data_IF_840051852732
#
_entry.id   IF_840051852732
#
_cell.length_a   1.000
_cell.length_b   1.000
_cell.length_c   1.000
_cell.angle_alpha   90.00
_cell.angle_beta   90.00
_cell.angle_gamma   90.00
#
_symmetry.space_group_name_H-M   'P 1'
#
loop_
_entity.id
_entity.type
_entity.pdbx_description
1 polymer ?
#
# COMPACT_ATOMS: atom_id res chain seq x y z
N UNK A 1 2.56 -22.16 6.35
CA UNK A 1 1.60 -23.59 6.76
C UNK A 1 0.75 -23.52 6.15
N UNK A 2 -0.38 -23.39 5.77
CA UNK A 2 -1.73 -23.29 5.21
C UNK A 2 -1.26 -24.13 4.11
N UNK A 3 -0.70 -23.34 3.11
CA UNK A 3 -0.26 -23.72 1.56
C UNK A 3 0.67 -25.08 1.74
N UNK A 4 1.49 -24.92 2.26
CA UNK A 4 2.15 -26.45 3.00
C UNK A 4 1.68 -27.60 3.03
N UNK A 5 0.53 -27.74 3.43
CA UNK A 5 -0.16 -28.64 4.45
C UNK A 5 -1.41 -29.25 3.33
N UNK A 6 -1.29 -27.83 2.47
CA UNK A 6 -2.62 -27.90 1.39
C UNK A 6 -2.05 -28.36 0.01
N UNK A 7 -0.49 -28.88 -0.12
CA UNK A 7 0.41 -29.01 -1.46
C UNK A 7 0.76 -28.25 -2.37
N UNK A 8 0.43 -26.60 -1.83
CA UNK A 8 0.50 -25.70 -3.03
C UNK A 8 2.05 -24.85 -2.33
N UNK A 9 2.83 -25.78 -1.63
CA UNK A 9 4.19 -25.37 -1.31
C UNK A 9 5.26 -24.62 -2.60
N UNK A 10 4.90 -24.83 -3.45
CA UNK A 10 5.58 -24.44 -5.05
C UNK A 10 4.97 -22.69 -5.16
N UNK A 11 4.14 -22.19 -4.91
CA UNK A 11 3.61 -21.06 -4.84
C UNK A 11 3.54 -20.05 -3.62
N UNK A 12 4.33 -20.77 -2.72
CA UNK A 12 5.09 -19.84 -1.84
C UNK A 12 6.52 -19.36 -1.93
N UNK A 13 6.68 -17.99 -1.57
CA UNK A 13 8.31 -17.76 -1.24
C UNK A 13 8.68 -16.20 -0.22
N UNK A 14 9.57 -16.51 0.39
CA UNK A 14 9.86 -15.48 1.53
C UNK A 14 10.05 -13.87 0.37
N UNK A 15 11.16 -14.03 -0.10
CA UNK A 15 11.88 -12.65 -0.70
C UNK A 15 12.03 -12.73 -2.26
N UNK A 16 11.95 -12.11 -3.01
CA UNK A 16 12.52 -11.75 -4.56
C UNK A 16 13.51 -10.62 -4.49
N UNK A 17 14.77 -11.40 -5.51
CA UNK A 17 16.19 -10.57 -5.54
C UNK A 17 15.88 -9.44 -6.77
N UNK A 18 15.23 -9.77 -7.91
CA UNK A 18 14.91 -9.05 -8.88
C UNK A 18 13.56 -9.51 -9.75
N UNK A 19 13.78 -8.42 -10.57
CA UNK A 19 12.43 -8.97 -11.37
C UNK A 19 12.09 -10.10 -12.26
N UNK A 20 13.37 -10.69 -13.05
CA UNK A 20 13.63 -11.74 -13.22
C UNK A 20 12.88 -12.92 -12.43
N UNK A 21 13.51 -12.76 -11.51
CA UNK A 21 12.85 -13.75 -10.70
C UNK A 21 11.15 -14.14 -10.23
N UNK A 22 10.88 -12.87 -9.98
CA UNK A 22 9.37 -13.05 -10.22
C UNK A 22 8.44 -13.58 -11.19
N UNK A 23 9.10 -13.34 -12.54
CA UNK A 23 8.88 -13.70 -13.77
C UNK A 23 8.91 -14.98 -13.89
N UNK A 24 9.87 -15.85 -13.56
CA UNK A 24 10.92 -17.55 -13.51
C UNK A 24 9.54 -17.95 -12.73
N UNK A 25 9.48 -17.34 -11.34
CA UNK A 25 8.61 -18.09 -10.25
C UNK A 25 7.22 -18.15 -11.19
N UNK A 26 6.54 -17.25 -11.45
CA UNK A 26 4.89 -16.75 -12.23
C UNK A 26 4.83 -17.46 -13.42
N UNK A 27 6.07 -18.09 -13.92
CA UNK A 27 5.92 -19.16 -15.72
C UNK A 27 6.31 -20.64 -14.79
N UNK A 28 6.63 -21.23 -13.40
CA UNK A 28 6.22 -22.53 -13.58
C UNK A 28 4.79 -22.69 -12.52
N UNK A 29 4.67 -21.81 -11.95
CA UNK A 29 3.19 -22.01 -11.23
C UNK A 29 1.78 -20.87 -11.18
N UNK A 30 2.44 -20.36 -12.34
CA UNK A 30 0.86 -19.17 -12.66
C UNK A 30 0.69 -18.14 -11.27
N UNK A 31 0.71 -18.62 -10.55
CA UNK A 31 0.28 -18.27 -8.75
C UNK A 31 1.51 -18.29 -7.96
N UNK A 32 1.75 -16.89 -7.44
CA UNK A 32 3.04 -17.36 -6.05
C UNK A 32 2.40 -15.80 -5.41
N UNK A 33 2.78 -16.28 -3.91
CA UNK A 33 2.64 -15.69 -2.53
C UNK A 33 4.18 -15.40 -2.11
N UNK A 34 4.47 -14.11 -2.15
CA UNK A 34 5.69 -13.67 -1.35
C UNK A 34 5.50 -13.06 0.16
N UNK A 35 6.16 -14.09 0.98
CA UNK A 35 5.88 -13.34 2.48
C UNK A 35 7.24 -13.09 2.80
N UNK A 36 7.16 -11.47 3.08
CA UNK A 36 8.61 -10.56 3.79
C UNK A 36 8.53 -10.22 4.79
N UNK A 37 9.47 -10.60 5.69
CA UNK A 37 9.66 -9.95 6.90
C UNK A 37 10.50 -9.14 6.21
N UNK A 38 10.42 -7.31 6.75
CA UNK A 38 10.87 -6.34 6.53
C UNK A 38 11.10 -5.79 5.22
N UNK A 39 9.64 -5.61 4.41
CA UNK A 39 9.27 -5.70 3.26
C UNK A 39 9.83 -3.82 2.77
N UNK A 40 10.26 -2.99 3.59
CA UNK A 40 11.35 -1.74 3.75
C UNK A 40 12.41 -2.24 2.70
N UNK A 41 13.34 -3.28 2.76
CA UNK A 41 14.33 -3.60 2.28
C UNK A 41 14.12 -3.67 0.65
N UNK A 42 12.92 -4.05 0.28
CA UNK A 42 12.10 -4.41 -1.17
C UNK A 42 12.31 -3.11 -1.51
N UNK A 43 11.73 -1.92 -0.56
CA UNK A 43 11.29 -0.79 -1.51
C UNK A 43 12.53 -0.26 -1.19
N UNK A 44 13.81 -0.11 -0.05
CA UNK A 44 15.20 0.13 -0.77
C UNK A 44 15.67 0.25 -1.94
N UNK A 45 15.79 -0.80 -2.54
CA UNK A 45 16.11 -1.39 -3.69
C UNK A 45 15.48 -1.12 -4.35
N UNK A 46 14.20 -1.08 -5.06
CA UNK A 46 13.28 0.01 -5.78
C UNK A 46 13.72 0.88 -6.19
N UNK A 47 14.13 1.77 -5.18
CA UNK A 47 14.46 3.03 -4.78
C UNK A 47 16.28 3.36 -5.57
N UNK A 48 16.82 2.53 -4.17
CA UNK A 48 18.44 2.39 -5.28
C UNK A 48 18.75 1.91 -6.82
N UNK A 49 17.94 1.43 -7.11
CA UNK A 49 18.05 0.76 -8.86
C UNK A 49 17.44 2.32 -9.49
N UNK A 50 18.19 2.99 -9.61
CA UNK A 50 18.02 4.26 -10.31
C UNK A 50 19.13 3.91 -11.49
N UNK A 51 20.36 2.99 -11.49
CA UNK A 51 20.61 2.72 -12.68
C UNK A 51 20.36 1.32 -13.96
N UNK A 52 20.00 2.26 -14.42
CA UNK A 52 19.88 0.90 -15.79
C UNK A 52 19.42 -0.73 -15.32
N UNK A 53 18.72 -1.26 -15.13
CA UNK A 53 18.32 -2.45 -14.78
C UNK A 53 16.81 -2.39 -15.77
N UNK A 54 17.19 -3.35 -17.09
CA UNK A 54 16.03 -3.44 -18.23
C UNK A 54 14.91 -3.46 -17.95
N UNK A 55 14.54 -4.08 -16.75
CA UNK A 55 12.95 -4.13 -16.45
C UNK A 55 13.37 -3.39 -14.79
N UNK A 56 12.87 -2.82 -14.23
CA UNK A 56 12.52 -2.38 -12.97
C UNK A 56 11.89 -3.02 -12.09
N UNK A 57 11.85 -3.75 -11.70
CA UNK A 57 10.96 -4.63 -10.31
C UNK A 57 9.48 -3.69 -10.00
N UNK A 58 9.19 -1.99 -10.13
CA UNK A 58 7.73 -1.83 -9.80
C UNK A 58 7.48 -1.72 -11.43
N UNK A 59 8.16 -2.26 -12.38
CA UNK A 59 7.11 -1.63 -13.53
C UNK A 59 6.67 -3.00 -13.33
N UNK A 60 7.67 -4.25 -13.43
CA UNK A 60 6.57 -5.59 -13.81
C UNK A 60 5.71 -5.63 -12.90
N UNK A 61 6.00 -5.12 -11.47
CA UNK A 61 4.55 -5.23 -10.42
C UNK A 61 2.94 -4.44 -10.57
N UNK A 62 3.63 -3.69 -11.37
CA UNK A 62 2.47 -2.85 -12.11
C UNK A 62 2.21 -3.39 -13.49
N UNK A 63 2.88 -4.04 -14.16
CA UNK A 63 2.63 -4.95 -15.60
C UNK A 63 1.56 -6.13 -14.67
N UNK A 64 1.89 -6.85 -13.76
CA UNK A 64 1.19 -7.84 -13.13
C UNK A 64 0.13 -7.51 -12.81
N UNK A 65 0.22 -6.63 -12.15
CA UNK A 65 -0.96 -5.99 -11.67
C UNK A 65 -2.21 -5.42 -12.29
N UNK A 66 -2.20 -4.99 -13.89
CA UNK A 66 -2.63 -4.99 -15.17
C UNK A 66 -3.38 -6.14 -15.42
N UNK A 67 -2.22 -6.98 -15.75
CA UNK A 67 -2.06 -8.44 -16.80
C UNK A 67 -2.95 -9.34 -15.93
N UNK A 68 -3.93 -9.14 -14.49
CA UNK A 68 -4.25 -10.36 -13.83
C UNK A 68 -5.52 -11.12 -14.48
N UNK A 69 -6.03 -10.17 -15.51
CA UNK A 69 -7.06 -11.02 -16.23
C UNK A 69 -6.50 -11.24 -17.23
N UNK A 70 -5.59 -11.29 -18.16
CA UNK A 70 -4.95 -11.02 -19.48
C UNK A 70 -3.85 -12.28 -19.63
N UNK A 71 -2.88 -12.44 -20.69
CA UNK A 71 -1.75 -12.70 -20.72
C UNK A 71 -0.61 -11.71 -21.02
N UNK A 72 0.63 -12.41 -19.92
CA UNK A 72 1.59 -11.64 -19.58
C UNK A 72 2.52 -11.90 -20.05
N UNK A 73 3.35 -11.72 -21.05
CA UNK A 73 4.52 -12.01 -22.21
C UNK A 73 5.71 -12.03 -20.88
N UNK A 74 6.31 -12.81 -21.02
CA UNK A 74 7.72 -12.68 -19.78
C UNK A 74 9.34 -12.49 -20.99
N UNK A 75 10.10 -11.51 -20.66
CA UNK A 75 11.56 -11.25 -21.07
C UNK A 75 11.96 -12.38 -22.08
N UNK A 76 12.40 -12.33 -23.24
CA UNK A 76 13.13 -13.69 -23.83
C UNK A 76 14.75 -13.39 -22.94
N UNK A 77 14.40 -14.90 -23.59
CA UNK A 77 15.75 -15.47 -22.58
C UNK A 77 17.12 -15.62 -24.20
N UNK A 78 18.37 -16.09 -24.16
CA UNK A 78 19.45 -16.44 -25.18
C UNK A 78 18.55 -17.91 -25.32
N UNK A 79 18.85 -17.90 -26.32
CA UNK A 79 18.34 -19.44 -27.28
C UNK A 79 16.93 -19.62 -27.02
N UNK A 80 16.07 -19.11 -26.73
CA UNK A 80 14.27 -19.03 -26.59
C UNK A 80 13.61 -19.26 -27.71
N UNK A 81 13.43 -20.05 -28.16
CA UNK A 81 12.95 -20.53 -29.67
C UNK A 81 11.27 -19.83 -29.32
N UNK A 82 10.72 -20.39 -28.34
CA UNK A 82 8.93 -20.27 -28.33
C UNK A 82 8.61 -19.21 -27.36
N UNK A 83 8.22 -18.02 -27.63
CA UNK A 83 7.62 -16.50 -27.20
C UNK A 83 6.95 -17.84 -25.71
N UNK A 84 7.42 -16.90 -24.75
CA UNK A 84 6.92 -17.27 -23.20
C UNK A 84 5.61 -16.33 -22.39
N UNK A 85 4.62 -16.86 -22.08
CA UNK A 85 3.33 -16.24 -21.57
C UNK A 85 3.23 -16.61 -19.74
N UNK A 86 2.72 -15.95 -19.36
CA UNK A 86 1.95 -16.45 -18.19
C UNK A 86 0.07 -15.75 -18.38
N UNK A 87 -0.60 -16.42 -18.60
CA UNK A 87 -1.89 -16.63 -18.62
C UNK A 87 -2.39 -16.26 -17.07
N UNK A 88 -3.11 -14.95 -17.22
CA UNK A 88 -3.63 -14.10 -15.87
C UNK A 88 -3.01 -14.84 -14.54
N UNK A 89 -1.72 -14.03 -15.18
CA UNK A 89 -0.81 -14.20 -13.44
C UNK A 89 -1.37 -14.00 -12.31
N UNK A 90 -1.20 -14.25 -11.41
CA UNK A 90 -1.61 -13.98 -10.02
C UNK A 90 -0.16 -14.27 -8.87
N UNK A 91 0.19 -12.39 -8.47
CA UNK A 91 1.08 -12.69 -7.61
C UNK A 91 0.84 -11.89 -6.06
N UNK A 92 0.87 -12.32 -5.42
CA UNK A 92 -0.04 -11.78 -4.07
C UNK A 92 1.71 -11.42 -3.33
N UNK A 93 1.68 -9.99 -2.93
CA UNK A 93 3.16 -9.40 -1.81
C UNK A 93 2.23 -9.43 -0.87
N UNK A 94 2.65 -9.98 0.53
CA UNK A 94 2.44 -9.86 2.07
C UNK A 94 3.49 -9.69 2.61
N UNK A 95 3.63 -8.55 3.52
CA UNK A 95 4.83 -8.04 4.10
C UNK A 95 4.53 -7.15 5.50
N UNK A 96 5.73 -7.45 6.60
CA UNK A 96 5.53 -6.17 7.24
C UNK A 96 7.03 -5.49 7.43
N UNK A 97 7.09 -4.63 7.80
CA UNK A 97 7.82 -3.34 8.00
C UNK A 97 7.78 -2.79 9.31
N UNK A 98 8.83 -1.94 9.90
CA UNK A 98 8.74 -1.30 11.02
C UNK A 98 8.06 0.49 10.05
N UNK A 99 7.33 0.96 10.96
CA UNK A 99 6.31 1.90 9.66
C UNK A 99 7.43 2.95 9.62
N UNK A 100 8.66 3.61 10.25
CA UNK A 100 9.75 4.32 10.34
C UNK A 100 10.00 4.13 8.84
N UNK A 101 10.63 2.79 8.66
CA UNK A 101 11.65 2.44 7.61
C UNK A 101 10.43 2.34 6.09
N UNK A 102 9.16 1.89 6.22
CA UNK A 102 9.03 1.94 5.57
C UNK A 102 8.37 2.84 4.33
N UNK A 103 8.03 4.29 5.35
CA UNK A 103 7.11 5.97 5.28
C UNK A 103 8.77 6.31 4.58
N UNK A 104 10.24 6.11 5.09
CA UNK A 104 11.25 6.36 4.90
C UNK A 104 11.90 6.12 3.26
N UNK A 105 11.28 5.29 3.18
CA UNK A 105 11.31 3.95 2.08
C UNK A 105 10.56 4.38 0.57
N UNK A 106 9.65 5.75 1.07
CA UNK A 106 8.69 5.72 -0.29
C UNK A 106 9.56 6.88 -0.61
N UNK A 107 8.94 7.09 -2.62
CA UNK A 107 9.49 8.16 -3.07
C UNK A 107 8.43 8.85 -3.93
N UNK A 108 8.52 10.11 -4.24
CA UNK A 108 7.81 10.62 -4.98
C UNK A 108 6.92 10.21 -6.41
N UNK A 109 7.99 9.53 -6.83
CA UNK A 109 8.18 8.36 -8.34
C UNK A 109 7.11 7.26 -7.85
N UNK A 110 7.19 6.56 -6.89
CA UNK A 110 6.32 5.33 -6.53
C UNK A 110 4.89 6.12 -5.98
N UNK A 111 4.29 7.26 -6.18
CA UNK A 111 3.37 7.78 -5.54
C UNK A 111 2.40 8.20 -6.91
N UNK A 112 3.43 8.93 -7.61
CA UNK A 112 2.86 9.30 -9.24
C UNK A 112 2.44 8.29 -10.10
N UNK A 113 3.81 7.08 -10.17
CA UNK A 113 3.43 6.09 -10.77
C UNK A 113 2.61 5.11 -10.48
N UNK A 114 1.62 4.84 -9.48
CA UNK A 114 0.55 4.43 -9.01
C UNK A 114 1.14 3.13 -8.10
N UNK A 115 2.31 3.11 -8.29
CA UNK A 115 2.77 1.72 -7.38
C UNK A 115 2.28 2.08 -5.80
N UNK A 116 2.29 2.54 -5.13
CA UNK A 116 1.89 3.08 -4.13
C UNK A 116 0.04 2.80 -3.43
N UNK A 117 -0.06 3.30 -4.64
CA UNK A 117 -1.75 3.41 -4.92
C UNK A 117 -2.61 2.32 -4.72
N UNK A 118 -1.76 1.17 -5.27
CA UNK A 118 -2.03 -0.25 -5.49
C UNK A 118 -2.09 -1.58 -4.10
N UNK A 119 -1.27 -0.74 -3.34
CA UNK A 119 -0.95 -1.47 -1.78
C UNK A 119 -2.29 -1.12 -0.57
N UNK A 120 -2.01 -2.52 -0.16
CA UNK A 120 -2.87 -2.12 1.52
C UNK A 120 -2.11 -1.70 2.31
N UNK A 121 -2.02 -0.88 3.35
CA UNK A 121 -1.02 -0.66 3.81
C UNK A 121 -1.83 -0.25 5.48
N UNK A 122 -1.29 -1.49 6.45
CA UNK A 122 -2.25 -1.48 7.61
C UNK A 122 -1.19 -1.14 8.68
N UNK A 123 -1.34 0.53 9.26
CA UNK A 123 -0.61 0.86 10.27
C UNK A 123 -1.16 0.10 11.58
N UNK A 124 -0.32 -1.01 12.16
CA UNK A 124 -1.07 -1.66 13.20
C UNK A 124 -0.57 -0.84 14.49
N UNK A 125 -1.66 0.40 15.47
CA UNK A 125 -1.45 1.31 15.93
C UNK A 125 -0.15 0.89 17.42
N UNK A 126 -0.64 1.03 18.58
CA UNK A 126 0.03 0.86 19.85
C UNK A 126 -0.54 -0.65 20.00
N UNK A 127 0.58 -1.53 20.29
CA UNK A 127 0.25 -3.19 20.64
C UNK A 127 -0.38 -3.16 21.64
N UNK A 128 -1.54 -4.19 21.50
CA UNK A 128 -2.73 -4.51 22.44
C UNK A 128 -1.28 -5.37 23.56
N UNK A 129 -2.60 -5.70 24.75
CA UNK A 129 -1.74 -6.50 25.64
C UNK A 129 -1.66 -7.95 24.75
N UNK A 130 -0.36 -8.69 25.42
CA UNK A 130 0.20 -9.85 24.86
C UNK A 130 -1.43 -10.63 24.76
N UNK A 131 -1.23 -12.16 24.10
CA UNK A 131 -1.95 -13.26 24.02
C UNK A 131 -1.33 -14.32 23.67
N UNK A 132 -0.98 -15.38 24.27
CA UNK A 132 -0.34 -16.74 24.13
C UNK A 132 -0.96 -17.10 23.01
N UNK A 133 0.17 -16.83 21.71
CA UNK A 133 -0.48 -17.07 20.74
C UNK A 133 -0.87 -18.59 20.25
N UNK A 134 -1.64 -19.16 19.33
CA UNK A 134 -2.29 -20.96 19.17
C UNK A 134 -0.65 -21.21 17.98
N UNK A 135 -0.78 -22.41 17.79
CA UNK A 135 0.02 -23.23 17.62
C UNK A 135 -0.03 -22.99 15.80
N UNK A 136 1.31 -22.47 15.18
CA UNK A 136 1.67 -22.48 13.90
C UNK A 136 1.36 -23.41 13.22
N UNK A 137 2.22 -24.65 13.66
CA UNK A 137 1.52 -26.43 13.39
C UNK A 137 0.05 -27.14 13.29
N UNK A 138 -0.11 -26.65 14.41
CA UNK A 138 -1.73 -27.11 14.52
C UNK A 138 -2.79 -26.06 14.01
N UNK A 139 -3.14 -25.87 12.68
CA UNK A 139 -4.14 -25.29 12.50
C UNK A 139 -5.44 -26.44 12.33
N UNK A 140 -6.91 -25.23 12.81
CA UNK A 140 -7.57 -25.72 12.61
C UNK A 140 -8.16 -26.04 11.21
N UNK A 141 -9.01 -27.47 11.45
CA UNK A 141 -8.76 -28.75 10.22
C UNK A 141 -10.15 -27.81 8.91
N UNK A 142 -11.08 -27.18 9.65
CA UNK A 142 -12.04 -25.93 9.40
C UNK A 142 -11.22 -25.04 8.02
N UNK A 143 -10.44 -24.46 8.67
CA UNK A 143 -9.24 -23.59 7.77
C UNK A 143 -8.80 -24.29 6.61
N UNK A 144 -8.39 -25.63 7.25
CA UNK A 144 -7.32 -26.32 5.84
C UNK A 144 -8.77 -26.77 5.16
N UNK A 145 -9.29 -27.69 5.18
CA UNK A 145 -10.57 -27.69 4.39
C UNK A 145 -11.02 -26.77 3.01
N UNK A 146 -11.28 -25.45 3.75
CA UNK A 146 -11.47 -24.32 3.09
C UNK A 146 -10.84 -24.38 1.97
N UNK A 147 -9.43 -24.14 2.85
CA UNK A 147 -7.93 -23.78 1.95
C UNK A 147 -7.98 -24.88 0.69
N UNK A 148 -7.75 -26.25 1.34
CA UNK A 148 -8.02 -27.49 -0.02
C UNK A 148 -8.92 -26.84 -1.12
N UNK A 149 -10.30 -26.40 -0.36
CA UNK A 149 -10.92 -26.39 -1.35
C UNK A 149 -10.79 -25.66 -2.43
N UNK A 150 -10.14 -24.39 -1.99
CA UNK A 150 -10.03 -23.25 -3.28
C UNK A 150 -8.76 -23.57 -4.03
N UNK A 151 -7.71 -24.43 -3.43
CA UNK A 151 -6.76 -24.86 -4.39
C UNK A 151 -7.17 -25.95 -5.39
N UNK A 152 -8.17 -26.76 -5.03
CA UNK A 152 -9.02 -27.48 -6.19
C UNK A 152 -10.24 -27.00 -6.94
N UNK A 153 -10.29 -25.93 -6.56
CA UNK A 153 -11.51 -25.29 -7.45
C UNK A 153 -11.28 -24.70 -8.18
N UNK A 154 -11.37 -24.90 -9.78
CA UNK A 154 -11.78 -24.88 -10.88
C UNK A 154 -13.34 -24.78 -11.75
N UNK A 155 -13.83 -24.12 -11.68
CA UNK A 155 -15.15 -22.85 -11.95
C UNK A 155 -14.96 -23.20 -13.59
N UNK A 156 -14.65 -23.76 -14.44
CA UNK A 156 -14.60 -23.75 -15.90
C UNK A 156 -14.94 -25.46 -16.17
N UNK A 157 -15.38 -25.42 -17.06
CA UNK A 157 -15.34 -26.99 -17.54
C UNK A 157 -14.24 -27.00 -19.05
N UNK A 158 -13.61 -28.34 -19.05
CA UNK A 158 -13.09 -28.71 -20.29
C UNK A 158 -11.32 -28.99 -19.97
N UNK A 159 -10.80 -29.50 -21.43
CA UNK A 159 -9.50 -30.22 -20.99
C UNK A 159 -8.50 -29.68 -20.53
N UNK A 160 -8.52 -27.77 -20.73
CA UNK A 160 -7.67 -27.26 -21.23
C UNK A 160 -7.77 -25.80 -20.19
N UNK A 161 -8.06 -26.17 -19.43
CA UNK A 161 -8.51 -25.21 -17.48
C UNK A 161 -6.98 -24.77 -16.83
N UNK A 162 -6.12 -26.19 -17.01
CA UNK A 162 -4.73 -25.83 -16.24
C UNK A 162 -3.86 -24.67 -17.58
N UNK A 163 -4.39 -24.17 -18.32
CA UNK A 163 -3.15 -23.19 -19.23
C UNK A 163 -4.25 -21.84 -19.22
N UNK A 164 -5.75 -21.70 -19.59
CA UNK A 164 -6.38 -20.75 -19.45
C UNK A 164 -7.73 -20.59 -18.22
N UNK A 165 -7.34 -20.35 -17.45
CA UNK A 165 -8.48 -20.45 -15.99
C UNK A 165 -9.77 -19.43 -16.91
N UNK A 166 -10.69 -19.77 -17.00
CA UNK A 166 -12.10 -19.43 -16.82
C UNK A 166 -12.30 -18.99 -15.40
N UNK A 167 -12.49 -17.58 -15.18
CA UNK A 167 -12.72 -16.88 -13.83
C UNK A 167 -14.15 -17.79 -13.37
N UNK A 168 -14.63 -17.87 -12.17
CA UNK A 168 -16.06 -17.44 -11.92
C UNK A 168 -16.27 -15.98 -11.50
N UNK A 169 -17.80 -15.50 -12.46
CA UNK A 169 -18.22 -14.39 -11.89
C UNK A 169 -19.01 -13.88 -10.93
N UNK A 170 -18.54 -13.75 -10.17
CA UNK A 170 -19.39 -13.48 -8.76
C UNK A 170 -20.07 -12.47 -8.78
N UNK A 171 -21.74 -12.38 -8.41
CA UNK A 171 -22.90 -11.51 -9.16
C UNK A 171 -22.75 -10.58 -8.04
N UNK A 172 -23.42 -9.34 -7.76
CA UNK A 172 -23.96 -8.33 -6.82
C UNK A 172 -25.64 -8.63 -6.54
N UNK A 173 -25.65 -8.43 -5.17
CA UNK A 173 -26.99 -8.03 -5.17
C UNK A 173 -27.35 -7.26 -5.96
N UNK A 174 -28.93 -6.26 -5.78
CA UNK A 174 -28.97 -5.15 -6.40
C UNK A 174 -28.77 -4.18 -5.71
N UNK A 175 -29.23 -4.18 -4.51
CA UNK A 175 -28.35 -3.06 -3.53
C UNK A 175 -26.79 -2.60 -3.41
N UNK A 176 -26.08 -4.06 -3.99
CA UNK A 176 -25.11 -3.83 -3.45
C UNK A 176 -24.02 -2.85 -4.56
N UNK A 177 -25.20 -3.08 -5.85
CA UNK A 177 -24.66 -3.11 -7.01
C UNK A 177 -24.99 -1.31 -7.24
N UNK A 178 -25.77 -0.74 -6.56
CA UNK A 178 -26.28 0.51 -6.29
C UNK A 178 -24.98 1.53 -5.54
N UNK A 179 -25.25 0.75 -4.52
CA UNK A 179 -23.82 1.13 -3.29
C UNK A 179 -22.67 1.38 -4.17
N UNK A 180 -21.84 0.03 -4.82
CA UNK A 180 -21.08 0.36 -5.65
C UNK A 180 -20.70 1.29 -6.98
N UNK A 181 -22.19 1.72 -7.23
CA UNK A 181 -21.98 2.62 -8.05
C UNK A 181 -21.95 3.95 -7.19
N UNK A 182 -22.83 4.67 -6.29
CA UNK A 182 -21.91 5.43 -5.46
C UNK A 182 -21.13 5.87 -4.95
N UNK A 183 -20.19 4.45 -4.24
CA UNK A 183 -18.89 4.57 -4.22
C UNK A 183 -17.95 5.54 -5.38
N UNK A 184 -17.78 4.53 -7.01
CA UNK A 184 -17.41 5.41 -7.91
C UNK A 184 -17.65 6.55 -8.49
N UNK A 185 -19.19 7.38 -8.38
CA UNK A 185 -19.30 8.64 -8.21
C UNK A 185 -19.16 9.53 -7.26
N UNK A 186 -18.34 9.08 -5.96
CA UNK A 186 -18.18 9.26 -4.92
C UNK A 186 -16.24 9.75 -5.41
N UNK A 187 -15.87 8.67 -5.25
CA UNK A 187 -14.40 8.96 -5.94
C UNK A 187 -14.14 9.55 -7.43
N UNK A 188 -14.86 9.74 -8.15
CA UNK A 188 -14.74 10.14 -9.39
C UNK A 188 -14.95 11.91 -9.14
N UNK A 189 -15.78 12.11 -8.26
CA UNK A 189 -15.81 13.84 -7.42
C UNK A 189 -14.55 14.02 -6.67
N UNK A 190 -13.76 13.41 -6.21
CA UNK A 190 -12.35 13.29 -5.55
C UNK A 190 -11.35 13.14 -6.45
N UNK A 191 -11.43 12.52 -7.52
CA UNK A 191 -9.90 12.61 -8.40
C UNK A 191 -10.57 13.71 -8.86
N UNK A 192 -11.57 14.65 -9.78
CA UNK A 192 -11.70 15.64 -10.14
C UNK A 192 -11.21 16.90 -9.55
N UNK A 193 -11.20 17.00 -8.27
CA UNK A 193 -10.63 17.82 -7.03
C UNK A 193 -9.49 17.64 -7.30
N UNK A 194 -9.12 16.29 -6.90
CA UNK A 194 -7.34 16.73 -7.19
C UNK A 194 -6.73 16.83 -8.58
N UNK A 195 -7.02 16.62 -9.67
CA UNK A 195 -7.19 17.01 -10.75
C UNK A 195 -6.84 18.78 -11.42
N UNK A 196 -8.35 19.21 -10.44
CA UNK A 196 -7.98 20.74 -10.95
C UNK A 196 -6.94 21.37 -9.91
N UNK A 197 -6.30 21.14 -8.94
CA UNK A 197 -5.16 21.73 -8.15
C UNK A 197 -3.98 20.93 -8.85
N UNK A 198 -3.95 19.84 -9.90
CA UNK A 198 -2.94 19.15 -10.02
C UNK A 198 -2.28 18.46 -9.24
N UNK A 199 -2.91 17.70 -8.30
CA UNK A 199 -2.01 16.66 -7.04
C UNK A 199 -2.15 15.25 -7.60
N UNK A 200 -1.43 15.46 -8.58
CA UNK A 200 -0.85 13.83 -9.10
C UNK A 200 -0.87 12.36 -7.97
N UNK A 201 -0.45 12.64 -6.79
CA UNK A 201 -0.49 11.89 -5.72
C UNK A 201 -2.02 11.65 -5.49
N UNK A 202 -2.76 12.72 -4.91
CA UNK A 202 -4.20 12.42 -5.25
C UNK A 202 -5.05 11.82 -5.64
N UNK A 203 -5.13 11.99 -7.27
CA UNK A 203 -5.59 11.62 -8.69
C UNK A 203 -5.26 10.31 -8.85
N UNK A 204 -3.94 9.55 -8.44
CA UNK A 204 -3.14 8.36 -8.71
C UNK A 204 -4.70 7.49 -7.87
N UNK A 205 -4.16 8.41 -6.34
CA UNK A 205 -4.98 7.30 -5.19
C UNK A 205 -6.68 7.02 -5.48
N UNK A 206 -6.88 8.21 -5.66
CA UNK A 206 -8.51 8.29 -5.68
C UNK A 206 -8.83 7.42 -7.22
N UNK A 207 -8.41 7.28 -8.06
CA UNK A 207 -8.59 6.71 -9.61
C UNK A 207 -8.92 5.06 -9.19
N UNK A 208 -8.05 4.38 -8.01
CA UNK A 208 -7.56 2.95 -7.77
C UNK A 208 -8.92 3.02 -6.62
N UNK A 209 -9.78 4.02 -5.77
CA UNK A 209 -10.10 3.23 -4.91
C UNK A 209 -11.60 2.17 -4.63
N UNK A 210 -12.30 3.12 -6.09
CA UNK A 210 -13.40 1.55 -6.38
C UNK A 210 -12.79 0.59 -6.77
N UNK A 211 -12.19 0.28 -7.32
CA UNK A 211 -11.14 -0.98 -8.09
C UNK A 211 -10.66 -1.75 -6.59
N UNK A 212 -10.05 -0.82 -5.87
CA UNK A 212 -9.97 -1.76 -4.28
C UNK A 212 -11.06 -2.42 -3.40
N UNK A 213 -12.18 -1.18 -3.36
CA UNK A 213 -13.49 -1.56 -3.10
C UNK A 213 -14.33 -2.89 -3.14
N UNK A 214 -13.70 -3.19 -5.04
CA UNK A 214 -14.52 -4.42 -5.67
C UNK A 214 -14.13 -5.34 -5.16
N UNK A 215 -12.60 -5.39 -5.51
CA UNK A 215 -11.81 -6.38 -5.32
C UNK A 215 -12.24 -6.98 -3.05
N UNK A 216 -12.02 -6.17 -2.17
CA UNK A 216 -12.31 -6.38 -1.13
C UNK A 216 -13.62 -6.98 -0.83
N UNK A 217 -14.96 -6.02 -1.65
CA UNK A 217 -15.99 -6.90 -1.25
C UNK A 217 -16.32 -8.37 -2.14
N UNK A 218 -15.38 -8.62 -3.14
CA UNK A 218 -15.35 -10.13 -3.47
C UNK A 218 -14.57 -11.32 -2.58
N UNK A 219 -13.44 -10.73 -2.19
CA UNK A 219 -12.61 -11.29 -0.87
C UNK A 219 -13.94 -11.51 0.42
N UNK A 220 -14.44 -10.87 0.40
CA UNK A 220 -15.70 -10.65 2.19
C UNK A 220 -16.65 -11.99 1.64
N UNK A 221 -16.59 -11.65 0.02
CA UNK A 221 -18.36 -12.43 -0.70
C UNK A 221 -18.00 -13.82 0.00
N UNK A 222 -16.36 -14.32 -0.53
CA UNK A 222 -15.85 -15.62 -1.12
C UNK A 222 -15.45 -16.37 0.49
N UNK A 223 -15.35 -15.66 1.60
CA UNK A 223 -14.91 -15.43 3.23
C UNK A 223 -16.13 -16.23 3.23
N UNK A 224 -17.42 -15.11 3.49
CA UNK A 224 -18.75 -15.69 3.74
C UNK A 224 -19.19 -16.71 3.32
N UNK A 225 -19.15 -17.50 1.98
CA UNK A 225 -19.98 -18.43 1.38
C UNK A 225 -18.81 -18.68 0.56
N UNK A 226 -17.64 -19.73 0.28
CA UNK A 226 -16.95 -20.20 -0.64
C UNK A 226 -17.76 -20.88 -1.85
N UNK A 227 -18.93 -21.84 -2.08
CA UNK A 227 -19.37 -22.54 -2.31
C UNK A 227 -20.26 -21.92 -3.53
N UNK A 228 -21.13 -20.82 -2.90
CA UNK A 228 -21.88 -19.59 -3.63
C UNK A 228 -21.99 -18.29 -3.12
N UNK A 229 -20.85 -17.67 -3.73
CA UNK A 229 -20.74 -16.57 -3.09
C UNK A 229 -21.61 -15.56 -4.10
N UNK A 230 -22.14 -14.21 -3.12
CA UNK A 230 -22.68 -13.24 -3.55
C UNK A 230 -22.42 -11.79 -2.63
N UNK A 231 -21.64 -10.49 -3.77
CA UNK A 231 -21.27 -9.75 -3.23
C UNK A 231 -22.76 -9.23 -2.33
N UNK A 232 -23.19 -8.66 -1.34
CA UNK A 232 -23.74 -8.18 -0.52
C UNK A 232 -23.83 -6.83 -0.42
N UNK A 233 -24.97 -5.95 0.20
CA UNK A 233 -24.65 -4.67 0.79
C UNK A 233 -23.67 -4.47 1.77
N UNK A 234 -23.78 -5.47 2.26
CA UNK A 234 -22.81 -5.38 3.47
C UNK A 234 -21.14 -5.76 2.92
N UNK A 235 -21.07 -6.26 2.26
CA UNK A 235 -19.15 -6.93 1.75
C UNK A 235 -19.13 -5.18 0.90
N UNK A 236 -19.99 -4.50 0.16
CA UNK A 236 -19.46 -3.44 -0.41
C UNK A 236 -19.24 -2.34 0.79
N UNK A 237 -20.44 -2.32 1.76
CA UNK A 237 -20.00 -1.00 2.83
C UNK A 237 -18.89 -1.23 3.19
N UNK A 238 -18.62 -2.57 4.05
CA UNK A 238 -17.17 -3.03 4.71
C UNK A 238 -16.20 -2.31 3.94
N UNK A 239 -16.16 -2.52 2.21
CA UNK A 239 -15.11 -2.50 1.61
C UNK A 239 -15.08 -1.33 1.11
N UNK A 240 -15.86 -0.10 1.20
CA UNK A 240 -15.90 0.88 0.83
C UNK A 240 -15.54 1.75 2.04
N UNK A 241 -16.29 1.34 3.35
CA UNK A 241 -15.15 2.31 4.38
C UNK A 241 -13.92 2.20 4.69
N UNK A 242 -13.42 0.74 4.49
CA UNK A 242 -11.84 0.55 4.56
C UNK A 242 -11.63 1.09 3.47
N UNK A 243 -11.57 1.22 1.78
CA UNK A 243 -10.93 1.80 0.81
C UNK A 243 -10.72 3.16 0.73
N UNK A 244 -11.71 3.47 1.64
CA UNK A 244 -12.31 5.20 1.58
C UNK A 244 -10.83 5.36 3.03
N UNK A 245 -10.99 4.83 3.66
CA UNK A 245 -10.23 4.89 5.22
C UNK A 245 -8.77 5.00 4.84
N UNK A 246 -8.45 3.87 3.41
CA UNK A 246 -7.17 3.78 2.81
C UNK A 246 -6.36 4.73 2.11
N UNK A 247 -7.57 5.30 1.33
CA UNK A 247 -6.96 6.23 0.30
C UNK A 247 -7.06 7.35 0.87
N UNK A 248 -7.29 7.77 1.77
CA UNK A 248 -7.62 9.15 2.97
C UNK A 248 -5.91 8.65 4.13
N UNK A 249 -5.84 7.80 4.15
CA UNK A 249 -4.36 7.74 4.97
C UNK A 249 -3.54 7.38 3.98
N UNK A 250 -3.35 7.11 2.84
CA UNK A 250 -2.24 7.09 2.02
C UNK A 250 -1.98 8.57 1.48
N UNK A 251 -2.91 9.53 1.35
CA UNK A 251 -2.35 10.77 1.30
C UNK A 251 -1.95 11.53 2.15
N UNK A 252 -2.36 11.63 3.48
CA UNK A 252 -2.26 11.89 4.64
C UNK A 252 -0.50 11.51 4.69
N UNK A 253 0.12 10.02 4.20
CA UNK A 253 1.18 9.35 5.01
C UNK A 253 2.25 10.26 3.53
N UNK A 254 1.61 10.14 2.59
CA UNK A 254 2.48 11.15 1.59
C UNK A 254 2.80 12.16 2.02
N UNK A 255 1.49 13.02 2.52
CA UNK A 255 2.28 14.32 2.81
C UNK A 255 3.04 14.30 3.88
N UNK A 256 3.00 14.21 4.86
CA UNK A 256 3.48 13.37 5.73
C UNK A 256 5.06 12.88 6.03
N UNK A 257 5.26 12.41 4.95
CA UNK A 257 6.54 11.35 4.76
C UNK A 257 7.76 11.64 3.36
N UNK A 258 6.50 12.05 2.32
CA UNK A 258 7.45 12.06 1.19
C UNK A 258 8.22 13.34 0.74
N UNK A 259 9.23 13.06 1.37
CA UNK A 259 10.19 14.68 0.92
C UNK A 259 10.71 14.38 -0.75
N UNK A 260 10.24 16.00 -1.62
CA UNK A 260 11.18 15.74 -2.80
C UNK A 260 12.21 15.70 -3.46
N UNK A 261 13.09 16.50 -1.87
CA UNK A 261 14.60 16.55 -1.60
C UNK A 261 15.06 16.18 -0.27
N UNK A 262 16.47 16.75 -0.24
CA UNK A 262 16.70 16.49 0.99
C UNK A 262 16.12 17.87 2.12
N UNK A 263 16.14 19.13 1.68
CA UNK A 263 16.22 20.18 2.26
C UNK A 263 14.18 20.04 2.46
N UNK A 264 13.01 19.86 2.00
CA UNK A 264 12.07 19.12 2.29
C UNK A 264 12.36 18.21 3.21
N UNK A 265 12.73 17.01 3.16
CA UNK A 265 12.79 15.91 4.07
C UNK A 265 13.12 16.69 5.50
N UNK A 266 14.12 18.08 5.83
CA UNK A 266 14.65 18.60 6.70
C UNK A 266 13.04 19.28 7.52
N UNK A 267 12.47 19.94 6.47
CA UNK A 267 11.27 20.54 6.69
C UNK A 267 10.40 19.88 7.32
N UNK A 268 10.03 18.85 6.60
CA UNK A 268 8.44 17.57 6.86
C UNK A 268 9.11 17.59 8.40
N UNK A 269 10.41 17.04 8.80
CA UNK A 269 10.57 16.21 10.21
C UNK A 269 10.67 17.42 10.85
N UNK A 270 10.70 18.27 10.55
CA UNK A 270 10.68 19.86 11.70
C UNK A 270 9.03 19.61 11.95
N UNK A 271 8.28 19.97 10.89
CA UNK A 271 6.55 19.67 11.37
C UNK A 271 6.31 18.27 12.12
N UNK A 272 6.98 16.98 11.80
CA UNK A 272 6.69 15.87 12.53
C UNK A 272 7.11 16.71 14.15
N UNK A 273 7.77 16.59 14.00
CA UNK A 273 8.34 17.26 16.01
C UNK A 273 7.41 18.04 16.69
N UNK A 274 6.74 18.85 15.80
CA UNK A 274 6.07 19.80 16.70
C UNK A 274 4.42 18.71 16.24
N UNK A 275 3.78 18.08 15.61
CA UNK A 275 2.44 17.31 15.44
C UNK A 275 2.54 16.69 16.86
N UNK A 276 4.02 15.86 17.10
CA UNK A 276 4.21 14.57 18.09
C UNK A 276 3.80 15.19 19.33
N UNK A 277 3.74 16.82 19.60
CA UNK A 277 3.47 17.64 21.26
C UNK A 277 2.11 17.55 21.04
N UNK A 278 1.35 17.44 22.60
CA UNK A 278 -0.08 17.84 22.63
C UNK A 278 -0.61 19.21 22.12
N UNK A 279 0.19 20.07 22.68
CA UNK A 279 -0.22 21.91 21.86
C UNK A 279 0.54 22.35 20.78
N UNK A 280 1.16 20.99 20.12
CA UNK A 280 2.58 21.42 18.72
C UNK A 280 2.81 22.33 18.73
N UNK A 281 3.59 22.42 19.85
CA UNK A 281 4.50 23.65 20.15
C UNK A 281 5.69 23.19 20.62
N UNK A 282 7.05 23.83 20.47
CA UNK A 282 8.07 22.93 20.49
C UNK A 282 9.10 24.42 20.90
N UNK A 283 9.89 24.52 21.76
CA UNK A 283 11.05 25.46 22.43
C UNK A 283 12.31 25.17 21.41
N UNK A 284 12.42 26.69 20.46
CA UNK A 284 13.64 26.65 19.69
C UNK A 284 15.28 25.53 20.18
N UNK A 285 15.27 25.77 21.07
CA UNK A 285 16.76 24.87 21.49
C UNK A 285 16.15 23.47 21.66
N UNK A 286 15.10 23.01 21.45
CA UNK A 286 14.86 21.79 21.85
C UNK A 286 14.76 21.40 20.38
N UNK A 287 13.72 21.96 19.26
CA UNK A 287 13.58 21.48 18.08
C UNK A 287 15.29 21.56 17.37
N UNK A 288 15.99 22.12 17.87
CA UNK A 288 17.40 22.51 17.14
C UNK A 288 18.10 20.88 17.66
N UNK A 289 18.35 20.69 19.25
CA UNK A 289 18.67 19.59 19.93
C UNK A 289 17.90 18.28 19.00
N UNK A 290 17.10 18.03 18.85
CA UNK A 290 16.35 17.13 17.96
C UNK A 290 16.19 16.92 16.39
N UNK A 291 17.04 17.68 15.99
CA UNK A 291 17.21 17.87 14.58
C UNK A 291 18.64 17.39 14.58
N UNK A 292 19.59 17.82 14.74
CA UNK A 292 20.86 17.77 14.50
C UNK A 292 21.14 18.59 13.47
N UNK A 293 20.73 19.49 12.85
CA UNK A 293 21.17 20.70 12.14
C UNK A 293 22.14 21.56 12.31
N UNK A 294 23.06 21.68 11.36
CA UNK A 294 23.76 23.24 11.83
C UNK A 294 22.88 24.34 11.45
N UNK A 295 23.18 25.21 12.34
CA UNK A 295 22.52 26.72 12.69
C UNK A 295 22.20 27.16 11.48
N UNK A 296 23.04 27.51 10.44
CA UNK A 296 22.60 28.12 9.61
C UNK A 296 21.28 27.15 8.56
N UNK A 297 21.71 26.12 8.47
CA UNK A 297 20.93 24.92 7.89
C UNK A 297 19.21 24.63 8.64
N UNK A 298 19.43 25.12 9.79
CA UNK A 298 17.91 25.16 10.98
C UNK A 298 17.54 26.15 10.63
N UNK A 299 18.24 27.79 10.67
CA UNK A 299 17.28 29.01 10.43
C UNK A 299 16.80 29.20 8.83
N UNK A 300 17.51 28.28 8.05
CA UNK A 300 16.59 28.45 6.87
C UNK A 300 15.71 27.32 6.52
N UNK A 301 15.48 26.16 7.13
CA UNK A 301 14.47 25.91 7.69
C UNK A 301 12.95 25.92 7.95
N UNK A 302 13.57 26.57 9.75
CA UNK A 302 12.21 27.93 10.24
C UNK A 302 11.85 29.06 9.54
N UNK A 303 12.95 29.42 8.45
CA UNK A 303 12.56 30.69 7.87
C UNK A 303 11.60 30.28 6.24
N UNK A 304 11.68 29.06 6.11
CA UNK A 304 10.83 28.86 4.89
C UNK A 304 9.56 28.21 5.31
N UNK A 305 9.52 27.13 6.48
CA UNK A 305 7.76 26.91 7.16
C UNK A 305 7.45 28.29 7.50
N UNK A 306 8.25 29.53 8.11
CA UNK A 306 7.57 30.68 8.31
C UNK A 306 7.04 31.40 7.16
N UNK A 307 7.70 31.28 6.22
CA UNK A 307 7.41 31.98 4.99
C UNK A 307 5.92 31.58 4.15
N UNK A 308 5.83 30.06 4.33
CA UNK A 308 5.05 29.21 3.98
C UNK A 308 3.70 28.99 4.74
N UNK A 309 3.67 30.20 6.09
CA UNK A 309 2.73 30.05 6.87
C UNK A 309 2.61 28.43 7.54
N UNK A 310 3.06 27.52 7.73
CA UNK A 310 2.86 26.42 8.17
C UNK A 310 3.52 26.51 9.37
N UNK A 311 4.20 26.94 10.07
CA UNK A 311 4.63 27.60 11.69
C UNK A 311 4.58 28.83 11.76
N UNK A 312 4.16 29.12 13.27
CA UNK A 312 3.97 30.64 13.52
C UNK A 312 5.03 30.62 15.24
N UNK A 313 5.54 31.82 15.21
CA UNK A 313 6.80 32.34 16.42
C UNK A 313 5.67 32.35 17.63
N UNK A 314 5.70 31.48 18.73
CA UNK A 314 5.35 31.61 20.14
C UNK A 314 6.23 31.61 21.07
N UNK A 315 5.51 32.50 22.21
CA UNK A 315 6.16 32.43 23.52
C UNK A 315 5.63 31.30 24.82
N UNK A 316 6.55 30.60 24.82
CA UNK A 316 6.43 29.55 25.66
C UNK A 316 6.61 29.82 27.39
N UNK A 317 5.41 29.70 27.98
CA UNK A 317 6.29 29.69 29.44
C UNK A 317 6.74 28.59 30.07
N UNK A 318 7.78 29.03 30.79
CA UNK A 318 8.82 27.73 31.10
C UNK A 318 8.78 28.64 32.87
N UNK A 319 9.43 27.78 33.93
CA UNK A 319 9.26 27.75 35.35
C UNK A 319 10.06 28.86 35.64
N UNK A 320 11.49 29.60 34.87
CA UNK A 320 11.90 30.27 34.57
C UNK A 320 12.12 31.65 34.15
N UNK A 321 12.17 31.46 32.97
CA UNK A 321 11.87 32.52 31.82
C UNK A 321 11.19 31.64 30.37
N UNK A 322 10.30 32.75 29.91
CA UNK A 322 9.72 32.33 28.53
C UNK A 322 10.81 32.75 27.72
N UNK A 323 10.35 31.32 26.87
CA UNK A 323 11.22 30.62 25.63
C UNK A 323 10.70 30.96 25.18
N UNK A 324 11.68 31.28 23.60
CA UNK A 324 11.08 31.41 22.09
C UNK A 324 10.79 29.86 21.54
N UNK A 325 9.78 30.01 21.65
CA UNK A 325 9.52 28.38 20.43
C UNK A 325 8.48 28.39 18.95
N UNK A 326 8.32 27.79 18.67
CA UNK A 326 7.47 27.31 17.23
C UNK A 326 6.32 26.37 17.47
N UNK A 327 4.85 26.97 16.84
CA UNK A 327 3.62 26.18 17.09
C UNK A 327 3.42 25.90 15.12
N UNK A 328 3.08 24.21 15.42
CA UNK A 328 2.33 23.98 13.88
C UNK A 328 1.14 24.60 13.94
N UNK A 329 0.85 25.49 12.19
CA UNK A 329 -0.52 25.61 12.08
C UNK A 329 -1.35 24.73 11.65
N UNK A 330 -2.66 24.39 11.73
CA UNK A 330 -3.10 23.34 11.24
C UNK A 330 -3.50 23.75 10.16
N UNK A 331 -3.23 23.18 8.94
CA UNK A 331 -4.09 23.44 7.43
C UNK A 331 -5.95 23.42 8.04
N UNK A 332 -6.52 24.65 7.09
CA UNK A 332 -8.15 24.91 7.64
C UNK A 332 -9.13 23.79 7.33
N UNK A 333 -8.26 22.64 6.34
CA UNK A 333 -9.12 21.60 5.71
C UNK A 333 -9.34 19.92 6.95
N UNK A 334 -8.24 20.64 7.31
CA UNK A 334 -8.18 18.92 8.82
C UNK A 334 -9.25 19.32 9.95
N UNK A 335 -10.46 19.96 9.70
CA UNK A 335 -11.16 20.53 11.01
C UNK A 335 -12.88 19.85 10.25
N UNK A 336 -12.85 19.10 9.56
CA UNK A 336 -13.98 17.91 9.08
C UNK A 336 -13.88 16.32 9.64
#
# INVERSE_FOLDING_TARGET
>A
QVLFQIGESKSIGDKFASGEGIQDALARSGKMLFQNDEMDGVLRQINLDRDNSRESIPNILLTLYTSAGDVYPLRVKANQKDAIHVDQPHLTLFGTATPQHFYESLSKRMLTNGFFARLNIIDVGKRGKGQTPGSARNLPDAILDVAKWWAEFEPGGGNFMSVHPKPSCIPFTDDAEDAITELREQTEVEYDKADDVGDEVARTAWSRTCEHAKKLALIYACSENHVEPKITLAAVHWASEFALHQARRQLYLASVHVAENPFHAECLRLKKRLADRPDRTMARREIMRSMTLKAHDFDQVILTLMQQEEIEPVTIQTKTKPAQGYRLIEPAEMRQ
#
